data_IF_949355031491
#
_entry.id   IF_949355031491
#
_cell.length_a   1.000
_cell.length_b   1.000
_cell.length_c   1.000
_cell.angle_alpha   90.00
_cell.angle_beta   90.00
_cell.angle_gamma   90.00
#
_symmetry.space_group_name_H-M   'P 1'
#
loop_
_entity.id
_entity.type
_entity.pdbx_description
1 polymer ?
#
# COMPACT_ATOMS: atom_id res chain seq x y z
N UNK A 1 -1.42 -10.16 -14.56
CA UNK A 1 -2.30 -10.89 -15.14
C UNK A 1 -2.62 -11.85 -13.91
N UNK A 2 -3.95 -11.74 -13.42
CA UNK A 2 -4.94 -13.17 -12.20
C UNK A 2 -5.05 -14.22 -12.42
N UNK A 3 -4.19 -14.93 -11.62
CA UNK A 3 -4.30 -16.35 -11.60
C UNK A 3 -4.83 -16.76 -10.65
N UNK A 4 -5.35 -18.18 -10.78
CA UNK A 4 -6.63 -18.73 -9.48
C UNK A 4 -5.50 -18.85 -8.22
N UNK A 5 -4.36 -18.73 -8.05
CA UNK A 5 -4.00 -18.51 -6.34
C UNK A 5 -3.31 -17.51 -5.99
N UNK A 6 -4.13 -16.31 -7.21
CA UNK A 6 -3.59 -15.08 -6.47
C UNK A 6 -5.38 -14.95 -5.32
N UNK A 7 -4.92 -13.41 -4.43
CA UNK A 7 -6.42 -12.91 -3.78
C UNK A 7 -6.67 -12.09 -4.53
N UNK A 8 -7.79 -12.59 -4.77
CA UNK A 8 -8.44 -12.18 -5.95
C UNK A 8 -9.52 -10.61 -5.92
N UNK A 9 -9.66 -10.76 -4.33
CA UNK A 9 -10.32 -9.63 -3.49
C UNK A 9 -9.41 -8.54 -3.29
N UNK A 10 -8.34 -8.81 -3.03
CA UNK A 10 -7.21 -7.81 -3.31
C UNK A 10 -7.03 -7.07 -4.32
N UNK A 11 -6.42 -7.80 -5.47
CA UNK A 11 -6.44 -7.75 -6.83
C UNK A 11 -7.53 -6.80 -7.78
N UNK A 12 -8.59 -7.20 -7.04
CA UNK A 12 -9.78 -6.38 -7.74
C UNK A 12 -9.89 -5.05 -6.99
N UNK A 13 -9.71 -4.90 -5.74
CA UNK A 13 -9.72 -3.36 -4.78
C UNK A 13 -8.86 -3.04 -5.08
N UNK A 14 -7.21 -3.11 -5.51
CA UNK A 14 -6.17 -2.73 -5.68
C UNK A 14 -6.35 -2.09 -7.17
N UNK A 15 -7.14 -2.88 -8.04
CA UNK A 15 -7.48 -1.87 -9.94
C UNK A 15 -8.52 -1.04 -9.52
N UNK A 16 -9.62 -1.25 -8.48
CA UNK A 16 -9.92 0.21 -8.49
C UNK A 16 -9.81 1.39 -8.06
N UNK A 17 -8.55 1.48 -7.17
CA UNK A 17 -7.77 2.58 -7.33
C UNK A 17 -6.85 3.03 -8.16
N UNK A 18 -6.46 2.29 -8.90
CA UNK A 18 -5.36 2.67 -10.00
C UNK A 18 -6.29 4.32 -11.02
N UNK A 19 -4.90 5.32 -10.74
CA UNK A 19 -5.56 6.46 -11.72
C UNK A 19 -5.71 7.52 -10.38
N UNK A 20 -6.49 6.79 -8.91
CA UNK A 20 -6.92 7.93 -8.27
C UNK A 20 -6.18 9.03 -7.95
N UNK A 21 -6.32 10.37 -8.47
CA UNK A 21 -5.51 11.29 -7.88
C UNK A 21 -4.46 11.37 -6.09
N UNK A 22 -3.32 11.46 -6.70
CA UNK A 22 -3.15 11.68 -5.12
C UNK A 22 -2.87 13.36 -4.58
N UNK A 23 -3.83 13.02 -2.73
CA UNK A 23 -4.52 14.29 -2.35
C UNK A 23 -3.50 14.33 -1.09
N UNK A 24 -2.45 14.70 -0.55
CA UNK A 24 -2.37 14.65 0.81
C UNK A 24 -3.14 14.86 2.39
N UNK A 25 -3.44 14.04 2.77
CA UNK A 25 -4.57 13.20 3.53
C UNK A 25 -5.77 12.84 3.20
N UNK A 26 -5.97 12.48 1.72
CA UNK A 26 -6.62 12.14 1.24
C UNK A 26 -7.09 10.45 1.25
N UNK A 27 -8.18 10.09 1.95
CA UNK A 27 -8.65 9.03 2.02
C UNK A 27 -9.88 8.76 1.19
N UNK A 28 -9.98 9.05 -0.39
CA UNK A 28 -10.96 8.44 -0.75
C UNK A 28 -10.71 8.70 -2.47
N UNK A 29 -11.74 7.92 -3.29
CA UNK A 29 -11.60 7.44 -4.54
C UNK A 29 -11.06 9.38 -5.29
N UNK A 30 -11.80 10.25 -4.96
CA UNK A 30 -11.44 11.72 -5.17
C UNK A 30 -10.21 12.08 -5.05
N UNK A 31 -9.56 11.33 -4.09
CA UNK A 31 -7.76 12.42 -3.78
C UNK A 31 -7.51 11.25 -2.22
N UNK A 32 -6.25 10.36 -3.09
CA UNK A 32 -5.79 9.55 -1.93
C UNK A 32 -4.59 9.87 -1.26
N UNK A 33 -4.06 9.85 -0.01
CA UNK A 33 -2.30 9.40 0.05
C UNK A 33 -1.81 8.14 0.18
N UNK A 34 -0.20 7.75 0.24
CA UNK A 34 -0.12 6.41 0.27
C UNK A 34 -0.55 5.71 1.50
N UNK A 35 -0.87 6.28 2.80
CA UNK A 35 -0.95 5.60 3.94
C UNK A 35 -2.78 5.53 3.82
N UNK A 36 -3.44 6.52 3.25
CA UNK A 36 -4.85 6.47 2.99
C UNK A 36 -5.58 5.23 2.15
N UNK A 37 -4.63 5.09 0.96
CA UNK A 37 -4.64 3.93 0.58
C UNK A 37 -4.79 2.63 0.82
N UNK A 38 -3.58 2.52 1.69
CA UNK A 38 -3.51 1.13 2.32
C UNK A 38 -4.33 0.53 3.46
N UNK A 39 -4.68 2.12 3.90
CA UNK A 39 -5.99 1.65 5.03
C UNK A 39 -7.33 1.37 4.36
N UNK A 40 -7.69 2.10 3.44
CA UNK A 40 -8.47 1.63 2.47
C UNK A 40 -8.93 0.40 1.98
N UNK A 41 -7.99 -0.15 1.20
CA UNK A 41 -7.94 -0.95 1.04
C UNK A 41 -7.82 -2.29 1.69
N UNK A 42 -6.75 -2.05 3.14
CA UNK A 42 -7.06 -3.44 4.30
C UNK A 42 -8.65 -3.18 4.76
N UNK A 43 -9.00 -2.66 4.68
CA UNK A 43 -10.36 -2.17 5.64
C UNK A 43 -11.44 -2.67 4.39
N UNK A 44 -11.32 -2.73 2.69
CA UNK A 44 -12.28 -3.05 1.90
C UNK A 44 -12.31 -4.47 2.10
N UNK A 45 -10.62 -5.14 2.09
CA UNK A 45 -10.44 -6.64 1.66
C UNK A 45 -10.60 -7.16 2.31
N UNK A 46 -9.73 -7.05 3.98
CA UNK A 46 -9.68 -8.13 5.06
C UNK A 46 -10.08 -7.32 6.42
N UNK A 47 -11.01 -6.36 6.54
CA UNK A 47 -11.81 -5.79 7.41
C UNK A 47 -11.05 -5.19 8.38
N UNK A 48 -10.02 -4.83 8.63
CA UNK A 48 -8.82 -4.62 9.43
C UNK A 48 -8.20 -2.97 9.31
N UNK A 49 -8.37 -2.44 10.41
CA UNK A 49 -8.25 -0.78 10.64
C UNK A 49 -6.82 -0.44 11.02
N UNK A 50 -5.98 -0.33 10.05
CA UNK A 50 -4.93 0.12 9.78
C UNK A 50 -4.21 1.72 10.55
N UNK A 51 -3.64 1.96 11.74
CA UNK A 51 -3.24 3.49 11.52
C UNK A 51 -3.10 4.13 10.69
N UNK A 52 -3.42 5.29 10.68
CA UNK A 52 -3.87 6.74 9.65
C UNK A 52 -2.01 7.15 8.53
N UNK A 53 -1.44 6.76 9.42
CA UNK A 53 0.01 7.34 9.20
C UNK A 53 0.94 6.08 8.48
N UNK A 54 1.74 6.49 7.87
CA UNK A 54 2.65 5.31 7.42
C UNK A 54 3.72 5.27 8.47
N UNK A 55 4.02 6.11 9.38
CA UNK A 55 5.14 5.81 10.23
C UNK A 55 4.21 4.76 11.40
N UNK A 56 3.27 5.16 11.80
CA UNK A 56 2.44 4.38 12.52
C UNK A 56 2.12 2.91 12.03
N UNK A 57 1.55 2.93 10.76
CA UNK A 57 1.49 1.51 10.34
C UNK A 57 2.69 0.65 10.37
N UNK A 58 3.78 1.22 10.05
CA UNK A 58 4.93 0.61 10.33
C UNK A 58 5.55 0.07 11.91
N UNK A 59 5.67 1.16 12.79
CA UNK A 59 5.05 0.67 14.04
C UNK A 59 4.67 -0.07 14.54
N UNK A 60 3.60 0.42 14.54
CA UNK A 60 2.54 -0.69 14.95
C UNK A 60 1.18 -1.41 14.59
N UNK A 61 1.54 -1.49 13.31
CA UNK A 61 0.26 -2.47 12.55
C UNK A 61 1.18 -3.55 12.05
N UNK A 62 2.58 -3.32 11.56
CA UNK A 62 3.59 -4.06 11.04
C UNK A 62 3.95 -5.46 12.13
N UNK A 63 3.24 -6.79 11.49
CA UNK A 63 3.51 -8.03 12.53
C UNK A 63 5.17 -8.17 12.82
N UNK A 64 5.09 -9.15 11.89
CA UNK A 64 6.72 -9.95 11.60
C UNK A 64 7.23 -9.16 10.45
N UNK A 65 8.23 -8.45 10.21
CA UNK A 65 8.79 -8.15 9.17
C UNK A 65 9.36 -9.60 8.31
N UNK A 66 9.20 -9.24 6.95
CA UNK A 66 9.70 -10.10 6.15
C UNK A 66 10.69 -9.80 5.50
N UNK A 67 11.77 -10.63 4.99
CA UNK A 67 12.49 -10.37 3.82
C UNK A 67 12.17 -9.92 2.76
N UNK A 68 12.65 -8.95 1.69
CA UNK A 68 12.40 -9.06 0.51
C UNK A 68 11.64 -10.16 -0.14
N UNK A 69 12.56 -11.63 -0.21
CA UNK A 69 11.90 -12.75 -0.64
C UNK A 69 10.82 -13.30 -0.43
N UNK A 70 10.36 -13.27 1.18
CA UNK A 70 9.24 -13.68 1.71
C UNK A 70 7.99 -12.88 1.49
N UNK A 71 8.17 -12.29 1.05
CA UNK A 71 6.99 -10.99 0.62
C UNK A 71 5.78 -11.90 0.33
N UNK A 72 4.56 -11.41 0.50
CA UNK A 72 3.57 -12.07 0.20
C UNK A 72 2.45 -11.06 -0.60
N UNK A 73 1.01 -11.85 -1.01
CA UNK A 73 0.47 -10.67 -1.46
C UNK A 73 -0.60 -10.21 -0.23
N UNK A 74 -0.42 -9.00 -0.03
CA UNK A 74 -0.90 -8.03 0.83
C UNK A 74 0.00 -7.73 1.88
N UNK A 75 0.91 -8.31 1.73
CA UNK A 75 1.81 -7.27 2.71
C UNK A 75 2.07 -6.06 2.63
N UNK A 76 2.25 -4.84 3.48
CA UNK A 76 2.51 -4.09 3.54
C UNK A 76 4.19 -3.48 3.11
N UNK A 77 4.45 -2.88 2.38
CA UNK A 77 5.92 -2.59 1.96
C UNK A 77 6.12 -0.85 2.50
N UNK A 78 7.18 -0.40 2.91
CA UNK A 78 7.28 0.29 3.47
C UNK A 78 8.75 0.87 2.94
N UNK A 79 8.85 2.79 2.79
CA UNK A 79 9.93 3.45 2.52
C UNK A 79 10.43 4.44 3.21
N UNK A 80 11.50 5.01 3.19
CA UNK A 80 11.80 5.88 3.63
C UNK A 80 12.81 6.89 2.39
N UNK A 81 12.42 7.92 2.31
CA UNK A 81 13.23 8.98 1.63
C UNK A 81 14.77 9.73 1.71
N UNK A 82 15.13 9.16 2.96
CA UNK A 82 16.15 9.37 3.79
C UNK A 82 17.29 8.22 4.23
N UNK A 83 18.15 8.18 4.24
CA UNK A 83 19.07 7.24 4.81
C UNK A 83 19.03 7.04 6.22
N UNK A 84 18.44 7.15 6.91
CA UNK A 84 17.54 6.56 8.18
C UNK A 84 16.70 5.98 8.39
N UNK A 85 16.67 4.65 8.59
CA UNK A 85 15.34 3.24 8.22
C UNK A 85 14.07 3.48 9.27
N UNK A 86 14.61 4.36 10.18
CA UNK A 86 13.52 5.17 10.85
C UNK A 86 12.91 6.17 10.27
N UNK A 87 13.14 6.77 9.21
CA UNK A 87 12.02 7.34 8.88
C UNK A 87 11.35 7.29 7.58
N UNK A 88 10.19 5.94 8.16
CA UNK A 88 9.76 5.75 7.61
C UNK A 88 7.90 7.11 6.46
N UNK A 89 8.30 7.40 5.54
CA UNK A 89 7.84 8.38 4.76
C UNK A 89 6.84 7.82 3.97
N UNK A 90 6.70 6.77 3.23
CA UNK A 90 5.98 6.25 2.65
C UNK A 90 5.61 4.34 2.30
N UNK A 91 4.01 4.03 1.91
CA UNK A 91 4.09 2.60 2.25
C UNK A 91 3.26 2.22 0.85
N UNK A 92 3.03 1.31 0.44
CA UNK A 92 2.69 0.47 -0.36
C UNK A 92 1.70 -0.75 0.19
N UNK A 93 1.18 -1.47 -0.86
CA UNK A 93 0.86 -3.18 -1.14
C UNK A 93 1.50 -3.55 -1.46
N UNK A 94 2.33 -4.65 -1.48
CA UNK A 94 2.51 -6.01 -2.50
C UNK A 94 1.52 -6.57 -3.28
N UNK A 95 1.77 -6.76 -4.50
CA UNK A 95 1.11 -7.70 -5.36
C UNK A 95 1.27 -8.84 -5.41
N UNK A 96 2.17 -8.67 -6.29
CA UNK A 96 2.94 -10.37 -7.10
C UNK A 96 4.11 -10.09 -7.87
N UNK A 97 4.88 -10.75 -8.13
CA UNK A 97 6.26 -10.76 -8.53
C UNK A 97 7.33 -9.45 -8.08
N UNK A 98 7.25 -8.87 -8.33
CA UNK A 98 7.99 -7.25 -8.07
C UNK A 98 7.09 -5.88 -7.74
N UNK A 99 6.43 -6.44 -7.97
CA UNK A 99 4.87 -5.53 -7.88
C UNK A 99 3.85 -5.02 -6.77
N UNK A 100 4.16 -3.77 -6.50
CA UNK A 100 3.37 -3.17 -5.64
C UNK A 100 2.16 -2.35 -5.90
N UNK A 101 1.26 -2.14 -5.25
CA UNK A 101 0.23 -0.34 -6.01
C UNK A 101 0.84 0.24 -4.28
N UNK A 102 0.74 1.93 -5.04
CA UNK A 102 0.79 2.66 -3.90
C UNK A 102 0.38 4.35 -4.77
N UNK A 103 0.39 4.68 -3.62
CA UNK A 103 -0.48 6.54 -4.14
C UNK A 103 0.98 7.21 -4.33
N UNK A 104 1.05 7.71 -5.38
CA UNK A 104 2.41 8.38 -5.41
C UNK A 104 2.67 9.49 -5.56
N UNK A 105 3.14 10.49 -5.04
CA UNK A 105 2.75 12.12 -4.80
C UNK A 105 3.75 12.29 -5.96
N UNK A 106 5.06 11.84 -6.45
CA UNK A 106 5.42 12.27 -7.92
C UNK A 106 4.86 12.32 -8.81
N UNK A 107 3.81 11.25 -9.49
CA UNK A 107 3.19 10.81 -10.24
C UNK A 107 2.16 11.42 -10.49
N UNK A 108 1.61 11.90 -9.07
CA UNK A 108 0.06 12.50 -8.82
C UNK A 108 -1.26 11.40 -8.86
N UNK A 109 -0.80 10.09 -8.85
CA UNK A 109 -2.23 9.53 -8.99
C UNK A 109 -1.71 7.91 -8.15
N UNK A 110 -2.31 7.05 -7.73
CA UNK A 110 -2.25 5.62 -7.50
C UNK A 110 -1.72 4.70 -8.69
N UNK A 111 -0.72 3.87 -8.78
CA UNK A 111 0.17 3.22 -9.70
C UNK A 111 0.53 1.82 -9.39
N UNK A 112 0.74 1.08 -10.10
CA UNK A 112 1.03 -0.12 -9.40
C UNK A 112 2.39 -0.05 -10.05
N UNK A 113 3.55 -0.21 -9.61
CA UNK A 113 5.24 -0.06 -10.05
C UNK A 113 5.85 -1.54 -9.54
N UNK A 114 7.18 -1.54 -10.22
CA UNK A 114 7.81 -2.78 -9.65
C UNK A 114 9.07 -2.04 -8.46
#
# INVERSE_FOLDING_TARGET
EIERTDDHRLFIEAASWLGTPYTFGGSSKLGVDCSGLTCAIYNNVYGVQLHRISKEQFEKDLGHPRSPEALKQGDLVFFSSSYDPSRIDHVGIFLKGSKFIHASSSKGQTIDVR
#
